data_IF_988579069173
#
_entry.id   IF_988579069173
#
_cell.length_a   1.000
_cell.length_b   1.000
_cell.length_c   1.000
_cell.angle_alpha   90.00
_cell.angle_beta   90.00
_cell.angle_gamma   90.00
#
_symmetry.space_group_name_H-M   'P 1'
#
loop_
_entity.id
_entity.type
_entity.pdbx_description
1 polymer ?
#
# COMPACT_ATOMS: atom_id res chain seq x y z
N UNK A 1 -2.63 -19.58 19.86
CA UNK A 1 -3.61 -18.82 19.13
C UNK A 1 -5.65 -19.50 19.06
N UNK A 2 -6.16 -18.78 19.32
CA UNK A 2 -7.55 -19.31 19.67
C UNK A 2 -8.15 -19.49 18.05
N UNK A 3 -8.99 -20.83 18.73
CA UNK A 3 -9.76 -21.44 16.81
C UNK A 3 -10.20 -20.95 16.93
N UNK A 4 -11.06 -20.17 17.32
CA UNK A 4 -12.75 -18.94 17.19
C UNK A 4 -11.85 -18.22 16.23
N UNK A 5 -11.50 -17.11 16.60
CA UNK A 5 -10.70 -16.43 15.77
C UNK A 5 -10.27 -16.24 14.25
N UNK A 6 -9.86 -17.74 14.28
CA UNK A 6 -9.61 -18.37 13.45
C UNK A 6 -10.45 -18.92 12.12
N UNK A 7 -11.75 -19.20 12.91
CA UNK A 7 -12.70 -18.99 12.01
C UNK A 7 -13.76 -17.95 11.55
N UNK A 8 -13.54 -16.84 11.91
CA UNK A 8 -14.49 -15.79 11.97
C UNK A 8 -13.63 -14.69 10.45
N UNK A 9 -12.17 -15.12 10.76
CA UNK A 9 -11.51 -14.27 9.51
C UNK A 9 -11.78 -15.26 8.64
N UNK A 10 -11.69 -16.60 8.31
CA UNK A 10 -11.92 -17.36 7.27
C UNK A 10 -12.87 -16.97 6.79
N UNK A 11 -14.74 -16.96 7.52
CA UNK A 11 -15.57 -16.69 7.20
C UNK A 11 -16.02 -15.10 6.41
N UNK A 12 -15.51 -14.53 7.07
CA UNK A 12 -14.78 -12.73 6.76
C UNK A 12 -14.64 -12.82 4.86
N UNK A 13 -13.38 -13.60 4.82
CA UNK A 13 -12.76 -13.46 4.11
C UNK A 13 -13.35 -14.30 2.87
N UNK A 14 -14.44 -15.47 2.84
CA UNK A 14 -14.54 -16.56 2.45
C UNK A 14 -16.26 -14.90 1.67
N UNK A 15 -16.86 -14.59 2.51
CA UNK A 15 -18.06 -13.50 2.56
C UNK A 15 -17.53 -12.41 0.98
N UNK A 16 -15.99 -12.19 0.81
CA UNK A 16 -15.52 -11.28 0.10
C UNK A 16 -15.25 -11.72 -1.08
N UNK A 17 -15.18 -13.14 -1.28
CA UNK A 17 -14.79 -13.70 -2.80
C UNK A 17 -15.56 -14.08 -3.75
N UNK A 18 -16.76 -13.72 -3.50
CA UNK A 18 -17.95 -13.71 -4.71
C UNK A 18 -17.56 -11.92 -5.37
N UNK A 19 -16.94 -11.06 -4.93
CA UNK A 19 -16.48 -9.93 -5.49
C UNK A 19 -15.49 -9.74 -6.64
N UNK A 20 -14.42 -10.28 -6.63
CA UNK A 20 -13.28 -10.30 -7.52
C UNK A 20 -13.28 -11.22 -8.38
N UNK A 21 -14.40 -12.57 -8.01
CA UNK A 21 -14.40 -13.27 -9.29
C UNK A 21 -15.39 -12.34 -10.26
N UNK A 22 -16.48 -11.81 -9.35
CA UNK A 22 -17.58 -11.42 -10.74
C UNK A 22 -17.17 -10.13 -11.02
N UNK A 23 -16.36 -9.01 -10.44
CA UNK A 23 -15.51 -7.76 -11.33
C UNK A 23 -14.68 -8.60 -12.53
N UNK A 24 -13.83 -9.51 -12.34
CA UNK A 24 -12.70 -10.32 -13.56
C UNK A 24 -13.51 -10.75 -14.52
N UNK A 25 -14.56 -10.64 -14.40
CA UNK A 25 -15.66 -11.08 -15.66
C UNK A 25 -16.62 -10.39 -16.21
N UNK A 26 -16.22 -8.88 -15.93
CA UNK A 26 -17.04 -7.60 -15.83
C UNK A 26 -16.62 -7.55 -17.67
N UNK A 27 -17.56 -7.09 -18.34
CA UNK A 27 -17.00 -6.48 -19.78
C UNK A 27 -16.39 -4.83 -19.42
N UNK A 28 -14.92 -4.90 -20.03
CA UNK A 28 -14.62 -3.59 -20.02
C UNK A 28 -15.46 -2.31 -20.38
N UNK A 29 -14.96 -1.08 -19.84
CA UNK A 29 -15.84 0.01 -20.03
C UNK A 29 -15.16 0.85 -21.70
N UNK A 30 -14.40 0.56 -21.63
CA UNK A 30 -13.72 1.28 -23.28
C UNK A 30 -13.07 0.08 -23.60
N UNK A 31 -12.83 0.24 -25.35
CA UNK A 31 -12.39 -0.47 -26.02
C UNK A 31 -11.09 -0.75 -25.34
N UNK A 32 -10.30 -1.77 -25.86
CA UNK A 32 -8.46 -1.82 -25.91
C UNK A 32 -8.30 -1.76 -24.19
N UNK A 33 -9.02 -1.74 -23.37
CA UNK A 33 -8.64 -2.05 -21.97
C UNK A 33 -8.91 -3.29 -21.19
N UNK A 34 -8.44 -4.17 -20.47
CA UNK A 34 -8.57 -4.77 -19.50
C UNK A 34 -9.53 -4.74 -18.60
N UNK A 35 -10.77 -5.65 -17.62
CA UNK A 35 -11.16 -5.03 -16.77
C UNK A 35 -10.41 -5.18 -15.72
N UNK A 36 -9.58 -6.25 -15.63
CA UNK A 36 -8.77 -6.01 -14.52
C UNK A 36 -7.87 -4.54 -13.96
N UNK A 37 -7.28 -3.87 -15.19
CA UNK A 37 -7.40 -2.62 -14.84
C UNK A 37 -8.73 -1.68 -14.49
N UNK A 38 -9.71 -2.05 -14.34
CA UNK A 38 -10.66 -1.34 -14.03
C UNK A 38 -10.74 -0.31 -12.36
N UNK A 39 -10.52 0.76 -12.33
CA UNK A 39 -10.01 0.91 -10.71
C UNK A 39 -11.29 0.99 -9.80
N UNK A 40 -12.74 1.17 -10.27
CA UNK A 40 -13.51 1.21 -9.77
C UNK A 40 -15.27 0.62 -11.02
N UNK A 41 -15.63 -0.11 -9.44
CA UNK A 41 -17.27 -0.65 -10.17
C UNK A 41 -18.36 0.39 -8.95
N UNK A 42 -19.85 -0.19 -9.23
CA UNK A 42 -20.43 0.10 -8.26
C UNK A 42 -20.85 -0.60 -7.82
N UNK A 43 -21.36 -0.48 -6.55
CA UNK A 43 -21.51 -1.19 -5.15
C UNK A 43 -22.47 -2.48 -5.77
N UNK A 44 -22.88 -2.82 -6.59
CA UNK A 44 -23.81 -4.17 -7.47
C UNK A 44 -22.85 -4.51 -7.92
N UNK A 45 -21.73 -4.22 -8.68
CA UNK A 45 -20.36 -4.80 -9.19
C UNK A 45 -20.37 -4.61 -10.81
N UNK A 46 -20.83 -3.65 -11.23
CA UNK A 46 -21.12 -3.18 -12.77
C UNK A 46 -20.03 -2.13 -13.02
N UNK A 47 -19.32 -2.06 -13.79
CA UNK A 47 -18.07 -1.35 -14.32
C UNK A 47 -18.95 0.21 -14.34
N UNK A 48 -17.60 0.98 -14.22
CA UNK A 48 -18.17 2.39 -14.20
C UNK A 48 -17.91 3.04 -15.26
N UNK A 49 -18.84 3.45 -16.15
CA UNK A 49 -18.95 3.71 -17.71
C UNK A 49 -18.33 5.25 -17.71
N UNK A 50 -17.97 6.05 -16.61
CA UNK A 50 -18.01 7.32 -17.48
C UNK A 50 -17.04 7.63 -17.37
N UNK A 51 -16.11 8.57 -17.61
CA UNK A 51 -14.95 9.08 -17.68
C UNK A 51 -14.20 8.92 -16.36
N UNK A 52 -12.86 8.30 -16.40
CA UNK A 52 -12.18 8.04 -15.33
C UNK A 52 -10.59 8.35 -15.50
N UNK A 53 -9.90 8.13 -14.42
CA UNK A 53 -8.27 7.87 -14.38
C UNK A 53 -8.05 6.12 -14.69
N UNK A 54 -8.33 5.42 -15.66
CA UNK A 54 -8.24 4.47 -15.80
C UNK A 54 -7.21 3.96 -17.14
N UNK A 55 -6.41 2.69 -17.13
CA UNK A 55 -6.44 2.14 -16.21
C UNK A 55 -5.15 2.48 -14.72
N UNK A 56 -5.60 1.32 -13.63
CA UNK A 56 -4.67 1.51 -12.48
C UNK A 56 -4.35 0.13 -12.23
N UNK A 57 -3.31 -0.10 -12.65
CA UNK A 57 -2.65 -1.32 -12.76
C UNK A 57 -1.56 -1.97 -10.98
N UNK A 58 -1.79 -1.23 -9.79
CA UNK A 58 -2.18 -1.29 -8.82
C UNK A 58 -2.98 -2.70 -8.58
N UNK A 59 -4.03 -2.27 -8.91
CA UNK A 59 -5.37 -2.67 -8.22
C UNK A 59 -4.80 -4.59 -8.47
N UNK A 60 -4.94 -5.23 -9.01
CA UNK A 60 -4.45 -6.37 -9.54
C UNK A 60 -3.46 -7.11 -8.59
N UNK A 61 -2.91 -6.39 -8.38
CA UNK A 61 -1.59 -6.71 -7.95
C UNK A 61 -1.72 -6.76 -6.04
N UNK A 62 -2.21 -5.46 -5.61
CA UNK A 62 -2.93 -5.50 -4.03
C UNK A 62 -3.87 -6.27 -4.16
N UNK A 63 -5.05 -6.96 -4.88
CA UNK A 63 -5.99 -7.67 -4.83
C UNK A 63 -5.21 -9.25 -4.57
N UNK A 64 -4.15 -9.38 -5.68
CA UNK A 64 -3.45 -10.77 -5.48
C UNK A 64 -2.87 -10.99 -4.34
N UNK A 65 -2.02 -10.13 -4.10
CA UNK A 65 -1.47 -10.17 -2.71
C UNK A 65 -2.44 -10.89 -1.89
N UNK A 66 -3.63 -9.99 -1.61
CA UNK A 66 -3.98 -10.04 -0.38
C UNK A 66 -4.75 -11.68 -0.57
N UNK A 67 -5.40 -12.02 -1.62
CA UNK A 67 -5.83 -13.25 -1.57
C UNK A 67 -5.22 -14.70 -1.91
N UNK A 68 -3.46 -14.15 -2.01
CA UNK A 68 -2.32 -15.15 -1.68
C UNK A 68 -2.04 -15.13 -0.44
N UNK A 69 -2.45 -14.41 0.62
CA UNK A 69 -1.96 -14.28 2.00
C UNK A 69 -3.33 -15.51 2.57
N UNK A 70 -4.36 -15.23 1.83
CA UNK A 70 -5.66 -15.90 2.33
C UNK A 70 -5.53 -17.62 1.83
N UNK A 71 -5.05 -17.49 0.57
CA UNK A 71 -4.90 -19.02 0.12
C UNK A 71 -4.01 -19.81 0.90
N UNK A 72 -2.32 -19.10 1.42
CA UNK A 72 -1.56 -19.69 2.63
C UNK A 72 -2.00 -20.17 3.61
N UNK A 73 -3.09 -19.48 3.87
CA UNK A 73 -3.51 -19.66 5.22
C UNK A 73 -4.19 -21.24 5.55
N UNK A 74 -5.11 -21.25 4.17
CA UNK A 74 -6.12 -22.26 3.76
C UNK A 74 -5.08 -23.67 3.69
N UNK A 75 -3.70 -22.92 3.05
CA UNK A 75 -2.77 -24.55 2.59
C UNK A 75 -2.25 -24.97 3.96
N UNK A 76 -1.86 -23.76 4.92
CA UNK A 76 -1.51 -24.22 6.19
C UNK A 76 -2.90 -25.20 7.13
N UNK A 77 -3.52 -24.91 6.68
CA UNK A 77 -4.89 -25.66 7.38
C UNK A 77 -5.59 -27.06 6.58
N UNK A 78 -4.73 -27.06 5.45
CA UNK A 78 -4.89 -28.54 4.91
C UNK A 78 -6.05 -28.27 3.92
N UNK A 79 -6.44 -27.33 3.36
CA UNK A 79 -7.74 -26.47 2.33
C UNK A 79 -7.20 -26.68 0.75
N UNK A 80 -5.95 -27.51 0.79
CA UNK A 80 -5.80 -27.50 -0.78
C UNK A 80 -6.47 -27.57 -1.66
N UNK A 81 -8.11 -28.69 -1.74
CA UNK A 81 -8.71 -28.29 -2.35
C UNK A 81 -9.58 -26.86 -3.03
N UNK A 82 -10.04 -26.68 -2.00
CA UNK A 82 -10.58 -25.55 -1.69
C UNK A 82 -9.99 -24.27 -3.05
N UNK A 83 -8.37 -24.22 -2.70
CA UNK A 83 -8.04 -23.01 -2.82
C UNK A 83 -7.60 -23.70 -4.63
N UNK A 84 -7.41 -24.32 -5.01
CA UNK A 84 -7.48 -24.93 -6.18
C UNK A 84 -8.78 -24.75 -7.00
N UNK A 85 -9.99 -24.97 -6.44
CA UNK A 85 -11.10 -24.42 -6.65
C UNK A 85 -11.76 -22.92 -7.27
N UNK A 86 -11.20 -22.25 -5.73
CA UNK A 86 -11.50 -21.26 -6.12
C UNK A 86 -10.79 -20.16 -6.36
N UNK A 87 -9.43 -20.05 -5.74
CA UNK A 87 -8.34 -19.38 -6.05
C UNK A 87 -7.58 -18.96 -7.02
N UNK A 88 -6.44 -20.55 -7.01
CA UNK A 88 -5.42 -20.33 -7.64
C UNK A 88 -6.11 -21.83 -8.43
N UNK A 89 -6.15 -21.80 -9.67
CA UNK A 89 -5.80 -23.32 -10.44
C UNK A 89 -4.43 -22.53 -11.64
N UNK A 90 -3.98 -23.91 -11.99
CA UNK A 90 -2.84 -23.47 -13.19
C UNK A 90 -3.28 -23.76 -14.67
N UNK A 91 -4.77 -24.01 -14.98
CA UNK A 91 -4.91 -23.32 -16.46
C UNK A 91 -4.64 -21.97 -16.51
N UNK A 92 -5.09 -21.85 -18.09
CA UNK A 92 -5.17 -20.56 -18.56
C UNK A 92 -6.54 -20.10 -18.90
N UNK A 93 -7.46 -21.10 -19.04
CA UNK A 93 -8.74 -20.93 -19.58
C UNK A 93 -9.57 -19.40 -18.90
N UNK A 94 -9.89 -18.18 -19.11
CA UNK A 94 -10.27 -17.25 -18.97
C UNK A 94 -11.85 -17.43 -17.94
N UNK A 95 -12.32 -18.54 -18.21
CA UNK A 95 -13.70 -18.76 -17.61
C UNK A 95 -13.10 -19.97 -16.80
N UNK A 96 -12.59 -20.81 -16.26
CA UNK A 96 -12.26 -21.48 -14.93
C UNK A 96 -11.13 -21.10 -14.12
N UNK A 97 -10.03 -19.82 -15.11
CA UNK A 97 -8.61 -19.80 -14.23
C UNK A 97 -9.33 -19.09 -12.77
N UNK A 98 -8.10 -19.06 -12.16
CA UNK A 98 -8.43 -18.87 -10.25
C UNK A 98 -7.94 -17.63 -10.27
N UNK A 99 -8.79 -16.69 -9.48
CA UNK A 99 -8.90 -15.35 -9.25
C UNK A 99 -7.72 -14.52 -8.84
N UNK A 100 -6.78 -15.30 -8.28
CA UNK A 100 -5.23 -14.98 -7.69
C UNK A 100 -4.72 -15.29 -9.78
N UNK A 101 -4.61 -16.42 -10.05
CA UNK A 101 -3.97 -16.44 -11.07
C UNK A 101 -4.33 -15.84 -12.70
N UNK A 102 -5.66 -15.02 -12.23
CA UNK A 102 -5.86 -14.12 -13.44
C UNK A 102 -5.24 -12.79 -13.51
N UNK A 103 -5.33 -12.20 -11.54
CA UNK A 103 -4.56 -10.98 -11.22
C UNK A 103 -2.82 -10.92 -11.53
N UNK A 104 -2.08 -12.38 -11.17
CA UNK A 104 -0.93 -12.28 -11.73
C UNK A 104 -0.64 -12.32 -13.12
N UNK A 105 -1.49 -13.27 -13.76
CA UNK A 105 -0.95 -12.83 -15.09
C UNK A 105 -1.56 -11.53 -15.74
N UNK A 106 -2.46 -11.35 -15.65
CA UNK A 106 -2.19 -9.65 -15.71
C UNK A 106 -1.08 -8.72 -15.24
N UNK A 107 -0.75 -8.57 -14.07
CA UNK A 107 0.26 -7.96 -13.40
C UNK A 107 1.37 -8.82 -14.08
N UNK A 108 1.84 -9.55 -14.62
CA UNK A 108 2.80 -10.63 -14.97
C UNK A 108 3.14 -9.83 -16.66
N UNK A 109 1.90 -9.53 -17.28
CA UNK A 109 1.98 -9.25 -18.66
C UNK A 109 1.73 -7.49 -18.81
N UNK A 110 1.06 -6.76 -17.81
CA UNK A 110 1.15 -5.47 -17.70
C UNK A 110 2.18 -4.86 -16.87
N UNK A 111 2.82 -4.65 -16.01
CA UNK A 111 3.50 -4.22 -15.16
C UNK A 111 4.49 -2.89 -15.84
N UNK A 112 5.01 -3.38 -17.17
CA UNK A 112 5.48 -2.39 -18.24
C UNK A 112 4.64 -1.36 -18.92
N UNK A 113 3.48 -1.13 -18.47
CA UNK A 113 2.43 -0.54 -19.39
C UNK A 113 2.50 0.97 -18.51
N UNK A 114 2.53 2.16 -19.25
CA UNK A 114 1.78 3.14 -18.47
C UNK A 114 0.44 2.88 -17.99
N UNK A 115 0.20 3.51 -16.45
CA UNK A 115 -1.29 3.79 -15.78
C UNK A 115 -1.25 5.04 -14.90
N UNK A 116 -2.67 5.00 -14.77
CA UNK A 116 -2.65 6.31 -13.64
C UNK A 116 -1.83 5.99 -12.03
N UNK A 117 -1.57 6.62 -11.60
CA UNK A 117 -1.29 6.49 -10.19
C UNK A 117 -2.45 6.15 -8.82
N UNK A 118 -1.87 5.50 -7.59
CA UNK A 118 -2.80 5.57 -6.70
C UNK A 118 -3.88 6.56 -6.75
N UNK A 119 -3.48 8.13 -7.42
CA UNK A 119 -4.29 9.41 -6.48
C UNK A 119 -4.97 9.16 -7.97
N UNK A 120 -5.23 8.50 -9.28
CA UNK A 120 -6.07 8.52 -10.18
C UNK A 120 -6.40 9.89 -11.02
N UNK A 121 -4.84 10.58 -10.81
CA UNK A 121 -4.62 12.15 -11.82
C UNK A 121 -2.96 11.64 -12.76
N UNK A 122 -2.30 11.34 -12.32
CA UNK A 122 -0.89 11.07 -13.22
C UNK A 122 -0.80 10.21 -13.97
N UNK A 123 -0.61 10.00 -15.39
CA UNK A 123 -0.65 9.04 -16.35
C UNK A 123 0.73 8.92 -16.35
N UNK A 124 1.51 7.56 -16.08
CA UNK A 124 2.74 7.31 -16.05
C UNK A 124 3.08 5.88 -15.22
N UNK A 125 4.58 5.78 -15.22
CA UNK A 125 5.25 4.52 -14.43
C UNK A 125 5.14 5.74 -12.96
N UNK A 126 4.98 4.22 -12.15
CA UNK A 126 4.64 5.24 -10.89
C UNK A 126 5.31 4.04 -9.55
N UNK A 127 5.98 4.52 -8.93
CA UNK A 127 6.98 3.74 -8.13
C UNK A 127 6.07 2.78 -6.88
N UNK A 128 4.75 3.72 -6.47
CA UNK A 128 3.92 2.57 -5.67
C UNK A 128 3.57 1.53 -6.55
N UNK A 129 2.76 1.64 -7.56
CA UNK A 129 2.47 0.28 -8.73
C UNK A 129 3.37 -0.37 -8.66
N UNK A 130 4.71 -0.25 -9.40
CA UNK A 130 5.82 -0.85 -9.54
C UNK A 130 6.25 -1.93 -8.04
N UNK A 131 6.22 -1.10 -6.43
CA UNK A 131 6.22 -1.67 -5.47
C UNK A 131 5.50 -3.51 -5.26
N UNK A 132 4.05 -2.37 -5.35
CA UNK A 132 2.98 -3.51 -5.51
C UNK A 132 2.84 -5.03 -6.69
N UNK A 133 2.80 -4.15 -8.12
CA UNK A 133 3.12 -5.99 -8.48
C UNK A 133 4.12 -6.15 -8.33
N UNK A 134 5.81 -5.96 -8.03
CA UNK A 134 6.87 -6.71 -7.52
C UNK A 134 6.35 -7.65 -6.48
N UNK A 135 5.81 -6.93 -5.05
CA UNK A 135 5.58 -7.82 -4.42
C UNK A 135 4.72 -9.06 -4.32
N UNK A 136 3.44 -8.72 -5.84
CA UNK A 136 2.47 -9.40 -5.75
C UNK A 136 3.10 -10.84 -6.69
N UNK A 137 4.19 -10.39 -7.34
CA UNK A 137 4.35 -11.28 -8.20
C UNK A 137 5.72 -12.80 -7.83
N UNK A 138 6.74 -11.80 -6.34
CA UNK A 138 7.22 -12.85 -5.73
C UNK A 138 6.27 -13.51 -4.62
N UNK A 139 5.32 -13.06 -4.26
CA UNK A 139 4.30 -13.94 -3.80
C UNK A 139 3.63 -15.11 -4.46
N UNK A 140 2.96 -14.45 -5.36
CA UNK A 140 2.47 -15.53 -6.62
C UNK A 140 3.79 -16.72 -7.03
N UNK A 141 4.85 -16.25 -7.29
CA UNK A 141 5.62 -17.37 -7.55
C UNK A 141 5.63 -18.30 -6.76
N UNK A 142 5.48 -18.15 -4.85
CA UNK A 142 6.21 -18.67 -3.64
C UNK A 142 4.44 -19.40 -3.85
N UNK A 143 3.74 -19.23 -4.22
CA UNK A 143 2.23 -20.23 -4.27
C UNK A 143 2.12 -20.79 -5.37
N UNK A 144 2.44 -20.62 -6.33
CA UNK A 144 2.61 -20.98 -7.79
C UNK A 144 3.72 -22.59 -7.27
N UNK A 145 4.98 -22.45 -7.13
CA UNK A 145 5.73 -23.43 -6.44
C UNK A 145 5.22 -24.38 -5.41
N UNK A 146 4.26 -23.70 -4.37
CA UNK A 146 3.64 -24.77 -3.24
C UNK A 146 2.45 -25.47 -3.64
N UNK A 147 1.69 -24.63 -5.11
CA UNK A 147 0.57 -25.71 -5.86
C UNK A 147 1.17 -26.54 -6.89
N UNK A 148 2.48 -26.52 -6.88
CA UNK A 148 3.02 -27.42 -8.42
C UNK A 148 3.05 -26.82 -9.62
N UNK A 149 2.76 -25.62 -9.37
CA UNK A 149 2.75 -24.72 -11.08
C UNK A 149 3.94 -24.14 -10.98
N UNK A 150 5.08 -25.19 -11.04
CA UNK A 150 6.93 -24.23 -11.78
C UNK A 150 6.78 -23.62 -12.54
N UNK A 151 6.21 -23.77 -13.58
CA UNK A 151 6.80 -22.89 -14.84
C UNK A 151 5.83 -21.27 -14.18
N UNK A 152 4.83 -21.19 -14.08
CA UNK A 152 4.20 -19.92 -13.88
C UNK A 152 4.85 -19.19 -12.42
N UNK A 153 5.77 -20.03 -11.93
CA UNK A 153 6.11 -19.42 -10.62
C UNK A 153 7.66 -18.93 -11.04
N UNK A 154 8.25 -19.45 -12.52
CA UNK A 154 9.46 -18.98 -12.63
C UNK A 154 9.41 -17.85 -13.74
N UNK A 155 8.30 -17.91 -14.15
CA UNK A 155 7.63 -16.80 -14.82
C UNK A 155 7.69 -15.79 -14.30
N UNK A 156 6.83 -15.47 -13.41
CA UNK A 156 6.57 -14.37 -12.19
C UNK A 156 7.80 -13.85 -11.19
N UNK A 157 8.66 -15.04 -10.98
CA UNK A 157 9.81 -13.98 -10.32
C UNK A 157 11.09 -13.81 -11.46
N UNK A 158 10.69 -14.10 -12.61
CA UNK A 158 11.69 -13.23 -13.79
C UNK A 158 10.79 -12.15 -13.92
N UNK A 159 9.51 -11.62 -14.01
CA UNK A 159 8.54 -10.56 -13.98
C UNK A 159 9.10 -9.71 -13.01
N UNK A 160 8.88 -10.02 -11.42
CA UNK A 160 9.21 -9.45 -10.66
C UNK A 160 10.61 -8.85 -10.16
N UNK A 161 11.63 -9.90 -11.34
CA UNK A 161 13.02 -9.51 -10.90
C UNK A 161 13.22 -7.98 -11.95
N UNK A 162 12.52 -8.30 -13.31
CA UNK A 162 12.37 -6.96 -14.41
C UNK A 162 12.05 -5.69 -13.20
N UNK A 163 11.63 -5.81 -12.67
CA UNK A 163 10.78 -5.00 -11.94
C UNK A 163 11.37 -3.96 -11.30
N UNK A 164 12.45 -4.52 -10.45
CA UNK A 164 13.60 -4.31 -10.02
C UNK A 164 14.48 -3.22 -10.82
N UNK A 165 14.36 -3.61 -11.95
CA UNK A 165 15.13 -2.54 -12.97
C UNK A 165 14.00 -1.48 -13.23
N UNK A 166 12.61 -1.26 -13.06
CA UNK A 166 11.84 -0.40 -13.24
C UNK A 166 12.05 0.52 -11.86
N UNK A 167 11.93 0.05 -10.84
CA UNK A 167 12.40 0.57 -9.43
C UNK A 167 13.70 1.44 -9.40
N UNK A 168 14.76 1.28 -9.59
CA UNK A 168 16.37 1.43 -9.83
C UNK A 168 15.55 3.18 -10.58
N UNK A 169 14.71 3.38 -11.85
CA UNK A 169 14.50 4.13 -12.48
C UNK A 169 14.29 5.36 -11.27
N UNK A 170 13.74 5.23 -10.75
CA UNK A 170 12.57 6.09 -9.82
C UNK A 170 14.14 6.61 -8.53
N UNK A 171 15.07 6.32 -8.40
CA UNK A 171 15.78 6.61 -7.60
C UNK A 171 16.85 8.09 -8.03
N UNK A 172 16.59 9.14 -7.55
CA UNK A 172 16.86 10.66 -7.76
C UNK A 172 18.37 10.66 -7.14
N UNK A 173 19.75 10.35 -8.05
CA UNK A 173 20.97 10.14 -7.46
C UNK A 173 21.63 11.38 -6.93
N UNK A 174 20.92 12.87 -7.44
CA UNK A 174 21.58 13.85 -7.45
C UNK A 174 20.93 14.39 -5.88
N UNK A 175 19.58 14.53 -5.43
CA UNK A 175 19.00 14.74 -4.34
C UNK A 175 18.56 13.14 -3.14
N UNK A 176 19.58 12.23 -3.65
CA UNK A 176 19.34 10.85 -3.31
C UNK A 176 17.45 10.99 -2.21
N UNK A 177 16.88 11.18 -3.26
CA UNK A 177 15.33 10.81 -2.74
C UNK A 177 14.27 10.10 -4.34
N UNK A 178 13.27 9.55 -3.58
CA UNK A 178 12.61 8.86 -4.91
C UNK A 178 11.16 9.24 -5.41
N UNK A 179 11.25 9.28 -6.72
CA UNK A 179 10.69 10.11 -7.57
C UNK A 179 9.54 9.04 -7.89
N UNK A 180 8.13 10.06 -7.29
CA UNK A 180 6.89 8.76 -7.51
C UNK A 180 6.35 8.49 -8.47
N UNK A 181 6.68 9.31 -9.68
CA UNK A 181 6.54 8.93 -11.05
C UNK A 181 7.61 9.58 -12.03
N UNK A 182 8.25 8.33 -13.21
CA UNK A 182 9.04 8.78 -14.14
C UNK A 182 8.63 9.86 -14.86
N UNK A 183 9.55 10.94 -14.83
CA UNK A 183 9.51 11.42 -16.27
C UNK A 183 9.97 11.37 -17.33
N UNK A 184 9.53 11.79 -18.86
CA UNK A 184 8.27 13.05 -18.80
C UNK A 184 7.04 11.79 -18.35
N UNK A 185 5.79 12.92 -17.84
CA UNK A 185 4.33 12.97 -17.60
C UNK A 185 3.38 13.58 -17.98
N UNK A 186 2.40 13.38 -18.16
CA UNK A 186 1.17 14.12 -18.65
C UNK A 186 0.66 14.64 -16.73
N UNK A 187 -0.24 15.84 -16.50
CA UNK A 187 -0.96 15.98 -15.37
C UNK A 187 0.49 17.15 -14.17
N UNK A 188 -0.59 16.85 -12.90
CA UNK A 188 0.36 17.80 -12.06
C UNK A 188 1.99 17.27 -12.12
N UNK A 189 2.85 18.48 -12.08
CA UNK A 189 4.00 18.11 -11.83
C UNK A 189 4.47 18.88 -10.47
N UNK A 190 5.11 17.68 -9.50
CA UNK A 190 5.50 17.79 -8.03
C UNK A 190 6.46 18.16 -8.25
N UNK A 191 6.69 19.13 -7.17
CA UNK A 191 8.27 19.53 -6.65
C UNK A 191 9.17 17.93 -6.36
N UNK A 192 10.47 17.72 -7.30
CA UNK A 192 11.15 16.57 -7.07
C UNK A 192 10.36 14.81 -7.23
N UNK A 193 9.34 15.24 -7.70
CA UNK A 193 8.22 14.46 -7.91
C UNK A 193 8.31 13.49 -6.74
N UNK A 194 8.17 14.57 -5.45
CA UNK A 194 7.78 13.98 -3.89
C UNK A 194 6.37 13.81 -3.89
N UNK A 195 6.18 12.35 -3.29
CA UNK A 195 4.60 12.21 -2.82
C UNK A 195 5.01 11.01 -1.86
N UNK A 196 4.00 10.83 -0.83
CA UNK A 196 3.98 9.90 0.29
C UNK A 196 3.54 8.76 0.07
N UNK A 197 3.04 8.39 -1.89
CA UNK A 197 2.97 7.01 -2.09
C UNK A 197 4.34 6.52 -2.13
N UNK A 198 5.07 6.96 -2.45
CA UNK A 198 6.45 6.56 -1.93
C UNK A 198 6.68 5.96 -0.83
N UNK A 199 6.40 6.43 0.55
CA UNK A 199 6.65 5.31 1.73
C UNK A 199 5.10 5.11 2.20
N UNK A 200 4.20 5.00 1.20
CA UNK A 200 3.05 3.64 1.36
C UNK A 200 3.83 2.81 0.70
N UNK A 201 4.48 2.94 -0.68
CA UNK A 201 5.25 1.80 -1.27
C UNK A 201 6.02 1.28 -0.46
N UNK A 202 7.23 1.78 0.04
CA UNK A 202 7.96 1.35 0.80
C UNK A 202 6.92 0.12 1.94
N UNK A 203 6.48 0.34 2.45
CA UNK A 203 5.74 0.08 3.45
C UNK A 203 4.56 -1.20 3.04
N UNK A 204 4.52 -1.55 1.94
CA UNK A 204 3.36 -2.51 1.33
C UNK A 204 4.99 -4.13 1.31
N UNK A 205 6.34 -3.62 1.34
CA UNK A 205 7.29 -4.66 0.99
C UNK A 205 8.36 -4.28 1.64
N UNK A 206 7.95 -3.98 2.80
CA UNK A 206 9.33 -3.29 3.76
C UNK A 206 11.02 -4.06 3.26
N UNK A 207 11.83 -3.65 2.23
CA UNK A 207 13.22 -4.28 2.31
C UNK A 207 13.96 -4.56 3.46
N UNK A 208 14.74 -5.19 3.74
CA UNK A 208 15.75 -5.37 5.03
C UNK A 208 17.09 -4.51 5.09
N UNK A 209 17.25 -4.52 3.49
CA UNK A 209 18.46 -3.92 2.72
C UNK A 209 18.60 -3.48 1.49
N UNK A 210 19.53 -2.31 1.08
CA UNK A 210 18.95 -1.66 -0.39
C UNK A 210 18.77 -0.64 -0.08
N UNK A 211 18.68 0.38 -1.25
CA UNK A 211 18.41 1.56 -1.71
C UNK A 211 17.03 2.04 -1.16
N UNK A 212 15.64 0.62 -1.17
CA UNK A 212 14.98 0.70 -1.02
C UNK A 212 14.27 0.19 0.42
N UNK A 213 15.49 -0.18 1.30
CA UNK A 213 15.00 -0.10 2.58
C UNK A 213 14.47 0.81 3.08
N UNK A 214 13.59 0.59 4.11
CA UNK A 214 12.83 1.90 4.69
C UNK A 214 14.17 2.73 5.84
N UNK A 215 15.28 2.10 5.76
CA UNK A 215 16.52 2.93 6.83
C UNK A 215 17.41 3.37 5.85
N UNK A 216 17.32 3.24 4.44
CA UNK A 216 18.06 3.46 3.65
C UNK A 216 18.26 5.15 3.24
N UNK A 217 18.86 5.83 2.96
CA UNK A 217 19.46 7.35 2.93
C UNK A 217 18.34 8.05 1.79
N UNK A 218 18.09 6.61 0.35
CA UNK A 218 16.80 7.47 -0.42
C UNK A 218 15.39 7.89 0.60
N UNK A 219 15.27 6.74 0.95
CA UNK A 219 13.92 6.94 1.67
C UNK A 219 13.81 8.04 3.28
N UNK A 220 14.96 7.83 3.77
CA UNK A 220 14.77 8.90 4.76
C UNK A 220 14.93 10.26 4.36
N UNK A 221 15.91 10.40 3.44
CA UNK A 221 15.35 12.10 2.63
C UNK A 221 14.42 12.42 1.71
N UNK A 222 14.01 11.00 1.29
CA UNK A 222 12.46 11.13 0.98
C UNK A 222 11.45 11.76 1.93
N UNK A 223 11.09 10.85 3.26
CA UNK A 223 10.36 11.36 4.44
C UNK A 223 10.59 12.52 4.53
N UNK A 224 11.73 13.22 4.97
CA UNK A 224 13.16 14.53 5.25
C UNK A 224 11.89 15.51 4.62
N UNK A 225 12.63 15.60 3.28
CA UNK A 225 11.90 16.49 2.28
C UNK A 225 10.03 16.35 2.44
N UNK A 226 9.85 15.30 2.29
CA UNK A 226 8.08 15.56 2.40
C UNK A 226 7.66 15.87 3.96
N UNK A 227 8.82 16.07 4.98
CA UNK A 227 8.59 16.86 5.97
C UNK A 227 8.67 17.81 6.11
N UNK A 228 9.37 18.75 5.80
CA UNK A 228 10.06 19.93 5.39
C UNK A 228 8.72 20.89 4.54
N UNK A 229 8.32 20.00 3.14
CA UNK A 229 7.33 20.67 2.78
C UNK A 229 6.12 20.61 3.67
N UNK A 230 5.56 20.09 4.01
CA UNK A 230 4.39 19.72 4.76
C UNK A 230 4.48 20.49 6.20
N UNK A 231 5.11 21.00 6.27
CA UNK A 231 5.82 21.64 8.02
C UNK A 231 5.08 22.88 7.48
N UNK A 232 5.83 23.68 6.53
CA UNK A 232 5.86 24.52 5.75
C UNK A 232 4.40 24.83 4.88
N UNK A 233 3.32 24.11 4.07
CA UNK A 233 2.56 24.49 3.64
C UNK A 233 1.32 24.16 4.58
N UNK A 234 1.31 23.18 5.19
CA UNK A 234 0.25 23.55 6.36
C UNK A 234 0.16 24.13 7.55
N UNK A 235 -0.66 25.46 7.50
CA UNK A 235 -0.35 25.82 8.96
C UNK A 235 -1.20 25.44 9.91
N UNK A 236 -2.09 24.47 9.91
CA UNK A 236 -2.28 23.57 11.02
C UNK A 236 -0.98 22.92 12.07
N UNK A 237 -0.26 22.46 11.42
CA UNK A 237 1.20 22.21 11.54
C UNK A 237 1.67 23.17 12.72
N UNK A 238 1.90 24.30 12.39
CA UNK A 238 2.38 24.88 13.60
C UNK A 238 1.72 25.18 14.60
N UNK A 239 0.75 24.53 15.14
CA UNK A 239 -0.23 24.35 16.44
C UNK A 239 0.24 23.20 17.15
N UNK A 240 1.42 22.57 17.00
CA UNK A 240 2.72 21.54 17.73
C UNK A 240 3.78 21.52 17.55
N UNK A 241 4.24 21.16 18.12
CA UNK A 241 5.43 21.19 18.31
C UNK A 241 6.05 19.40 18.17
N UNK A 242 7.29 19.26 17.16
CA UNK A 242 7.23 18.05 16.72
C UNK A 242 6.54 17.26 15.31
N UNK A 243 5.76 16.22 15.53
CA UNK A 243 4.99 15.58 14.62
C UNK A 243 4.49 16.41 13.89
N UNK A 244 4.11 16.12 12.70
CA UNK A 244 3.20 16.97 11.94
C UNK A 244 2.11 15.81 11.02
N UNK A 245 1.22 16.84 10.33
CA UNK A 245 0.42 15.86 9.20
C UNK A 245 0.59 16.41 8.22
N UNK A 246 0.80 14.96 7.50
CA UNK A 246 0.80 14.69 6.39
C UNK A 246 -0.30 14.47 5.15
N UNK A 247 -0.26 15.07 3.64
CA UNK A 247 -0.72 15.22 2.73
C UNK A 247 -0.20 14.50 1.55
N UNK A 248 -0.64 14.41 0.33
CA UNK A 248 -0.64 13.53 -1.11
C UNK A 248 0.85 13.69 -1.29
N UNK A 249 1.15 14.48 -2.20
CA UNK A 249 1.81 15.41 -2.42
C UNK A 249 1.98 16.86 -2.65
N UNK A 250 3.51 17.98 -2.26
CA UNK A 250 3.45 18.96 -2.40
C UNK A 250 2.59 19.70 -3.72
N UNK A 251 1.93 20.83 -3.52
CA UNK A 251 1.05 21.40 -5.01
C UNK A 251 -0.13 20.19 -5.31
N UNK A 252 -0.19 19.60 -4.33
CA UNK A 252 -1.84 19.16 -4.03
C UNK A 252 -3.05 20.08 -4.63
N UNK A 253 -3.94 20.04 -5.06
CA UNK A 253 -4.75 21.01 -5.65
C UNK A 253 -6.41 20.20 -5.18
N UNK A 254 -6.30 19.04 -4.72
CA UNK A 254 -8.09 18.16 -4.31
C UNK A 254 -7.82 18.57 -2.83
N UNK A 255 -9.19 19.24 -2.46
CA UNK A 255 -9.33 19.62 -0.93
C UNK A 255 -10.48 18.96 -0.17
N UNK A 256 -10.70 17.79 -0.93
CA UNK A 256 -11.72 16.28 -0.80
C UNK A 256 -13.10 17.03 -1.15
N UNK A 257 -13.40 18.03 -1.99
CA UNK A 257 -14.31 18.14 -2.73
C UNK A 257 -14.05 18.48 -4.21
N UNK A 258 -13.44 18.94 -4.87
CA UNK A 258 -12.62 19.55 -6.01
C UNK A 258 -11.48 19.94 -6.01
N UNK A 259 -11.18 20.18 -7.23
CA UNK A 259 -9.27 19.57 -7.70
C UNK A 259 -8.47 21.22 -8.02
N UNK A 260 -9.22 21.99 -7.89
CA UNK A 260 -8.84 23.62 -8.34
C UNK A 260 -8.60 24.52 -6.97
N UNK A 261 -8.34 23.31 -5.91
CA UNK A 261 -7.99 24.54 -4.59
C UNK A 261 -6.80 24.10 -4.20
N UNK A 262 -6.23 24.30 -2.43
CA UNK A 262 -5.07 23.49 -1.97
C UNK A 262 -5.80 22.54 -1.16
N UNK A 263 -4.74 21.40 -1.63
CA UNK A 263 -4.77 20.33 -0.95
C UNK A 263 -4.63 20.42 0.22
N UNK A 264 -4.99 19.17 1.53
CA UNK A 264 -5.00 18.90 2.72
C UNK A 264 -4.27 17.92 3.22
N UNK A 265 -3.74 18.01 4.36
CA UNK A 265 -3.01 16.34 5.21
C UNK A 265 -4.33 15.68 5.09
N UNK A 266 -4.35 14.23 5.13
CA UNK A 266 -5.13 13.16 4.77
C UNK A 266 -4.64 12.03 6.67
N UNK A 267 -5.45 11.69 6.73
CA UNK A 267 -5.42 10.12 7.95
C UNK A 267 -4.78 9.44 7.64
N UNK A 268 -4.47 8.78 5.97
CA UNK A 268 -4.12 7.63 6.07
C UNK A 268 -2.67 7.97 6.15
N UNK A 269 -2.07 8.96 5.30
CA UNK A 269 -0.70 9.61 5.08
C UNK A 269 -0.03 9.80 6.29
N UNK A 270 -1.11 10.27 7.33
CA UNK A 270 -0.27 10.75 8.71
C UNK A 270 -0.55 9.47 9.44
N UNK A 271 -1.17 8.57 9.36
CA UNK A 271 -0.86 7.28 9.82
C UNK A 271 -0.04 6.10 9.14
N UNK A 272 0.35 6.28 7.88
CA UNK A 272 1.55 6.23 7.64
C UNK A 272 2.49 6.17 8.22
N UNK A 273 3.03 7.17 8.74
CA UNK A 273 4.08 7.94 9.45
C UNK A 273 4.48 7.33 10.78
N UNK A 274 3.32 6.82 11.56
CA UNK A 274 3.49 6.17 12.49
C UNK A 274 4.22 4.59 11.92
N UNK A 275 3.52 3.72 10.96
CA UNK A 275 3.47 2.53 10.21
C UNK A 275 5.27 2.96 10.15
N UNK A 276 5.82 3.74 9.46
CA UNK A 276 6.69 4.33 8.76
C UNK A 276 7.96 4.03 10.32
N UNK A 277 7.73 4.64 11.11
CA UNK A 277 8.76 4.85 12.74
C UNK A 277 8.50 3.25 13.02
N UNK A 278 7.61 2.74 13.22
CA UNK A 278 7.47 1.41 13.64
C UNK A 278 8.09 0.47 12.81
N UNK A 279 8.23 0.49 11.93
CA UNK A 279 8.61 -0.38 11.04
C UNK A 279 10.59 -0.18 10.84
N UNK A 280 11.33 0.96 11.13
CA UNK A 280 12.27 1.24 11.51
C UNK A 280 12.76 0.65 12.71
N UNK A 281 11.87 0.50 13.80
CA UNK A 281 12.36 0.65 14.92
C UNK A 281 12.34 -1.52 14.92
N UNK A 282 11.34 -2.04 14.03
CA UNK A 282 11.33 -3.45 14.16
C UNK A 282 12.26 -4.42 13.33
N UNK A 283 12.88 -3.13 12.57
CA UNK A 283 14.30 -3.84 11.73
C UNK A 283 15.44 -3.73 11.79
N UNK A 284 15.31 -2.98 13.33
CA UNK A 284 16.55 -2.75 14.20
C UNK A 284 16.79 -4.58 14.90
N UNK A 285 18.30 -4.78 15.53
CA UNK A 285 18.45 -5.54 16.12
C UNK A 285 18.27 -5.23 17.87
N UNK A 286 17.84 -6.23 18.31
CA UNK A 286 17.10 -5.62 19.96
C UNK A 286 18.14 -5.37 21.13
N UNK A 287 19.73 -4.77 20.73
CA UNK A 287 20.87 -4.19 20.91
C UNK A 287 20.68 -3.26 21.08
N UNK A 288 20.45 -2.41 19.75
CA UNK A 288 19.85 -0.83 19.85
C UNK A 288 19.07 -0.69 20.18
N UNK A 289 18.20 -0.85 21.49
CA UNK A 289 17.02 -0.21 22.48
C UNK A 289 16.96 1.31 22.60
N UNK A 290 17.85 2.23 22.46
CA UNK A 290 17.53 3.55 22.31
C UNK A 290 16.80 3.89 20.70
N UNK A 291 17.54 3.42 19.95
CA UNK A 291 16.91 3.84 18.31
C UNK A 291 15.44 3.18 18.24
N UNK A 292 15.18 1.98 18.63
CA UNK A 292 13.98 1.62 18.75
C UNK A 292 12.96 2.12 19.93
N UNK A 293 13.57 2.97 20.92
CA UNK A 293 12.51 3.39 21.84
C UNK A 293 12.06 5.04 21.18
N UNK A 294 13.39 5.69 20.44
CA UNK A 294 13.29 6.27 20.03
C UNK A 294 12.20 6.26 18.27
N UNK A 295 12.38 5.52 18.04
CA UNK A 295 11.53 5.11 16.49
C UNK A 295 9.46 4.63 17.00
N UNK A 296 9.90 3.98 18.46
CA UNK A 296 8.73 3.57 19.10
C UNK A 296 7.71 4.99 19.50
N UNK A 297 8.40 5.67 19.82
CA UNK A 297 8.14 7.55 20.40
C UNK A 297 7.88 8.40 19.54
N UNK A 298 8.26 8.11 18.30
CA UNK A 298 8.08 9.06 16.75
C UNK A 298 6.85 8.57 16.46
N UNK A 299 6.55 7.22 16.56
CA UNK A 299 5.10 6.57 15.71
C UNK A 299 4.20 6.50 16.98
N UNK A 300 4.15 6.48 17.97
CA UNK A 300 3.44 6.94 18.88
C UNK A 300 3.00 8.03 18.86
N UNK A 301 3.81 9.38 18.51
CA UNK A 301 3.11 10.61 18.75
C UNK A 301 2.14 11.27 17.13
N UNK A 302 2.43 10.31 16.11
CA UNK A 302 1.73 10.08 15.07
C UNK A 302 0.38 9.43 14.84
N UNK A 303 0.40 8.57 16.23
CA UNK A 303 -1.10 8.14 16.29
C UNK A 303 -1.71 8.99 17.29
N UNK A 304 -1.52 9.77 18.46
CA UNK A 304 -1.92 10.97 19.48
C UNK A 304 -2.58 11.82 18.34
N UNK A 305 -1.68 12.37 16.95
CA UNK A 305 -2.17 12.98 16.39
C UNK A 305 -2.91 13.04 15.69
N UNK A 306 -2.99 11.89 14.90
CA UNK A 306 -4.67 11.13 14.31
C UNK A 306 -4.94 11.21 15.45
N UNK A 307 -5.26 10.64 16.45
CA UNK A 307 -6.63 10.51 18.07
C UNK A 307 -6.63 12.43 18.27
N UNK A 308 -5.91 13.42 18.31
CA UNK A 308 -5.87 14.65 18.18
C UNK A 308 -7.01 15.21 17.36
N UNK A 309 -6.98 15.35 16.04
CA UNK A 309 -7.94 15.44 15.16
C UNK A 309 -8.89 14.40 14.98
N UNK A 310 -8.82 13.38 15.25
CA UNK A 310 -10.50 12.55 15.18
C UNK A 310 -10.70 11.84 16.82
N UNK A 311 -11.07 12.75 18.15
CA UNK A 311 -10.64 12.43 19.06
C UNK A 311 -12.00 11.08 19.41
N UNK A 312 -13.08 10.72 18.32
CA UNK A 312 -14.24 9.61 18.82
C UNK A 312 -13.58 8.69 17.02
N UNK A 313 -12.32 8.46 16.81
CA UNK A 313 -12.32 7.77 15.68
C UNK A 313 -12.86 7.66 14.50
N UNK A 314 -13.93 8.54 14.08
CA UNK A 314 -14.63 8.81 12.81
C UNK A 314 -13.18 9.89 11.50
N UNK A 315 -12.48 8.66 11.31
CA UNK A 315 -11.76 9.15 10.13
C UNK A 315 -12.39 9.52 8.86
N UNK A 316 -11.93 10.70 8.42
CA UNK A 316 -12.64 11.17 7.73
C UNK A 316 -11.21 10.37 6.49
N UNK A 317 -11.36 11.67 4.73
CA UNK A 317 -10.29 11.52 4.24
C UNK A 317 -8.88 12.48 4.26
N UNK A 318 -9.84 13.61 4.66
CA UNK A 318 -8.63 14.86 5.08
C UNK A 318 -9.39 15.59 6.21
N UNK A 319 -8.43 16.04 6.51
CA UNK A 319 -7.90 17.20 7.72
C UNK A 319 -7.90 18.71 7.41
N UNK A 320 -8.88 19.65 7.39
CA UNK A 320 -8.57 20.88 6.76
C UNK A 320 -7.13 21.88 6.94
N UNK A 321 -6.06 21.54 6.07
CA UNK A 321 -5.15 22.47 6.42
C UNK A 321 -4.73 23.82 7.48
N UNK A 322 -6.05 24.80 7.92
CA UNK A 322 -6.39 25.92 8.27
C UNK A 322 -6.51 25.20 9.77
N UNK A 323 -7.82 25.04 9.68
CA UNK A 323 -8.61 24.50 11.07
C UNK A 323 -8.69 23.17 11.80
N UNK A 324 -8.05 22.12 11.47
CA UNK A 324 -7.88 20.98 11.49
C UNK A 324 -9.81 20.04 11.54
N UNK A 325 -10.26 20.86 10.68
CA UNK A 325 -11.88 20.17 10.28
C UNK A 325 -11.88 19.22 9.39
N UNK A 326 -12.32 17.61 9.93
CA UNK A 326 -12.56 16.96 8.93
C UNK A 326 -13.03 17.53 7.82
N UNK A 327 -12.73 16.70 6.66
CA UNK A 327 -13.33 17.10 4.82
C UNK A 327 -13.12 15.88 4.48
N UNK A 328 -13.82 16.09 3.05
CA UNK A 328 -13.83 15.17 2.29
C UNK A 328 -14.53 13.68 2.55
N UNK A 329 -14.28 12.49 1.96
CA UNK A 329 -15.13 11.14 1.91
C UNK A 329 -15.23 11.22 3.50
N UNK A 330 -15.94 11.07 4.47
CA UNK A 330 -16.56 10.34 5.42
C UNK A 330 -16.18 9.17 5.53
N UNK A 331 -15.43 8.84 6.76
CA UNK A 331 -15.31 7.21 6.92
C UNK A 331 -14.67 6.44 6.06
N UNK A 332 -13.84 7.34 5.62
CA UNK A 332 -12.74 6.76 4.37
C UNK A 332 -12.23 4.96 5.13
N UNK A 333 -12.38 4.04 4.70
CA UNK A 333 -11.82 2.58 4.87
C UNK A 333 -10.39 2.32 4.72
N UNK A 334 -10.01 3.02 4.35
CA UNK A 334 -8.38 3.23 4.38
C UNK A 334 -7.51 4.03 5.40
N UNK A 335 -8.16 5.32 5.76
CA UNK A 335 -7.76 6.05 6.79
C UNK A 335 -8.10 4.69 7.71
N UNK A 336 -9.39 3.98 8.18
CA UNK A 336 -9.27 3.12 9.65
C UNK A 336 -7.99 2.26 8.97
N UNK A 337 -7.40 1.56 7.71
CA UNK A 337 -6.86 0.41 7.62
C UNK A 337 -5.48 0.66 8.03
N UNK A 338 -5.21 1.97 7.57
CA UNK A 338 -3.89 2.59 8.06
C UNK A 338 -3.62 3.03 9.63
N UNK A 339 -4.28 3.43 10.23
CA UNK A 339 -4.39 3.56 11.61
C UNK A 339 -3.97 1.69 12.42
N UNK A 340 -5.01 1.03 12.07
CA UNK A 340 -4.99 -0.51 12.12
C UNK A 340 -3.88 -1.19 11.89
N UNK A 341 -2.98 -0.86 10.95
CA UNK A 341 -1.87 -1.47 10.39
C UNK A 341 -1.15 -0.36 10.96
N UNK A 342 -0.54 0.45 11.79
CA UNK A 342 0.37 0.89 12.77
C UNK A 342 0.22 0.42 14.21
N UNK A 343 -1.03 0.24 14.47
CA UNK A 343 -1.18 -0.38 15.75
C UNK A 343 -0.85 -1.61 15.74
N UNK A 344 -1.05 -2.83 14.93
CA UNK A 344 -0.61 -4.06 14.54
C UNK A 344 0.84 -4.31 14.81
N UNK A 345 1.66 -3.32 14.08
CA UNK A 345 3.29 -3.48 14.23
C UNK A 345 3.41 -2.80 15.50
N UNK A 346 2.74 -1.56 15.93
CA UNK A 346 2.89 -1.05 17.81
C UNK A 346 3.07 -2.51 18.46
N UNK A 347 1.75 -3.02 18.85
CA UNK A 347 2.00 -4.13 19.94
C UNK A 347 2.89 -5.07 19.46
N UNK A 348 3.04 -5.78 17.81
CA UNK A 348 4.10 -6.76 17.97
C UNK A 348 5.44 -6.39 18.52
N UNK A 349 5.89 -4.91 18.28
CA UNK A 349 6.86 -4.24 18.92
C UNK A 349 6.99 -4.53 20.50
N UNK A 350 5.94 -4.04 21.35
CA UNK A 350 5.95 -3.73 22.24
C UNK A 350 5.61 -5.01 22.76
N UNK A 351 5.53 -6.28 22.00
CA UNK A 351 5.67 -7.57 23.04
C UNK A 351 7.11 -7.94 22.37
N UNK A 352 7.99 -8.03 21.35
CA UNK A 352 9.20 -7.88 21.37
C UNK A 352 9.93 -7.46 22.15
N UNK A 353 9.74 -6.03 22.94
CA UNK A 353 10.70 -5.60 24.16
C UNK A 353 9.93 -6.09 25.33
N UNK A 354 9.02 -6.63 25.81
CA UNK A 354 8.93 -7.54 27.08
C UNK A 354 9.64 -8.35 27.06
N UNK A 355 9.75 -9.84 26.20
CA UNK A 355 10.39 -10.61 25.69
C UNK A 355 11.97 -10.66 25.86
N UNK A 356 12.32 -9.50 25.44
CA UNK A 356 14.01 -9.48 25.92
C UNK A 356 14.52 -8.34 26.91
N UNK A 357 13.50 -7.92 27.69
CA UNK A 357 14.06 -7.55 28.83
C UNK A 357 14.12 -9.13 29.83
N UNK A 358 12.61 -9.86 29.52
CA UNK A 358 12.83 -10.99 30.50
C UNK A 358 14.19 -11.67 30.38
N UNK A 359 14.59 -12.10 29.33
CA UNK A 359 15.72 -13.06 28.73
C UNK A 359 16.87 -11.86 29.72
N UNK A 360 17.90 -10.95 29.77
CA UNK A 360 18.32 -10.11 30.52
C UNK A 360 18.20 -10.37 32.07
N UNK A 361 17.01 -10.90 32.11
CA UNK A 361 17.10 -10.80 34.17
C UNK A 361 16.83 -12.23 34.36
N UNK A 362 17.14 -12.96 33.23
CA UNK A 362 17.24 -14.39 33.33
C UNK A 362 18.84 -15.20 33.43
#
# INVERSE_FOLDING_TARGET
MNPLRHLDIKNGYLAMLPGPKRLQHQHAPSPGQDILGEPKFYIDGYPFEGPWGRPQNDGPALRASVLIHFAQQLLDNNETEYVQDNLYNNNLDPHSMGVIKMDLEYTAHHWSDKNYDLWEEVFGHHFFTAMAQQKALFEGAALARRLNDNEAAVYYEQQARLINTRLNLHLDPAHKTILATLLPHPGPQKTLELDSSVVLGILLNPQKNGDLSPNSTYVQNTVKALYEQFDSMFPINNKHSGEILFGRYPGDTYDGYQTNSIGNPWFILTATMAEYYYTLANNLPSINQSEIAKNLQAGDNYLKLVKKYAPDMKLSEQINLNTGILQGAPSLTWSYVAVLRAIELRDKLTSKLRHSSMEIDS
#
